data_IF_808878906288
#
_entry.id   IF_808878906288
#
_cell.length_a   1.000
_cell.length_b   1.000
_cell.length_c   1.000
_cell.angle_alpha   90.00
_cell.angle_beta   90.00
_cell.angle_gamma   90.00
#
_symmetry.space_group_name_H-M   'P 1'
#
loop_
_entity.id
_entity.type
_entity.pdbx_description
1 polymer ?
#
# COMPACT_ATOMS: atom_id res chain seq x y z
N UNK A 1 2.31 -40.42 41.29
CA UNK A 1 1.92 -41.90 41.35
C UNK A 1 1.61 -42.13 40.01
N UNK A 2 2.35 -42.60 39.15
CA UNK A 2 1.33 -43.10 37.96
C UNK A 2 0.56 -44.51 38.28
N UNK A 3 -0.62 -44.40 37.76
CA UNK A 3 -1.98 -45.64 38.27
C UNK A 3 -1.84 -46.12 36.99
N UNK A 4 -1.40 -47.89 36.80
CA UNK A 4 -1.42 -48.23 35.85
C UNK A 4 -2.57 -48.70 35.01
N UNK A 5 -2.89 -49.05 33.81
CA UNK A 5 -3.64 -49.33 32.76
C UNK A 5 -4.61 -50.25 33.20
N UNK A 6 -4.69 -51.15 34.34
CA UNK A 6 -5.61 -52.18 34.92
C UNK A 6 -6.36 -51.55 36.29
N UNK A 7 -6.17 -50.47 36.59
CA UNK A 7 -6.72 -49.86 37.96
C UNK A 7 -7.72 -49.04 37.37
N UNK A 8 -7.55 -48.27 36.21
CA UNK A 8 -8.45 -47.32 35.91
C UNK A 8 -10.08 -47.74 35.35
N UNK A 9 -9.65 -49.46 34.76
CA UNK A 9 -10.92 -49.49 34.25
C UNK A 9 -12.05 -50.77 34.91
N UNK A 10 -11.18 -50.98 36.49
CA UNK A 10 -11.87 -51.64 37.25
C UNK A 10 -12.65 -50.27 38.48
N UNK A 11 -12.84 -48.91 38.23
CA UNK A 11 -13.21 -47.80 38.53
C UNK A 11 -15.00 -47.78 38.46
N UNK A 12 -15.82 -48.06 39.59
CA UNK A 12 -17.09 -47.45 38.96
C UNK A 12 -17.97 -46.05 37.94
N UNK A 13 -18.60 -46.43 37.56
CA UNK A 13 -19.04 -45.66 36.26
C UNK A 13 -18.77 -43.59 36.60
N UNK A 14 -18.80 -43.63 38.42
CA UNK A 14 -18.74 -42.45 38.81
C UNK A 14 -16.72 -41.97 38.30
N UNK A 15 -16.26 -43.16 39.18
CA UNK A 15 -14.38 -42.88 39.33
C UNK A 15 -14.07 -42.68 37.83
N UNK A 16 -14.70 -43.32 36.58
CA UNK A 16 -14.37 -42.94 35.43
C UNK A 16 -15.02 -41.42 34.75
N UNK A 17 -15.49 -40.80 35.22
CA UNK A 17 -16.34 -39.80 34.89
C UNK A 17 -14.81 -38.69 35.38
N UNK A 18 -15.02 -38.96 36.89
CA UNK A 18 -14.08 -37.76 37.63
C UNK A 18 -12.95 -37.53 36.58
N UNK A 19 -12.27 -38.85 36.43
CA UNK A 19 -10.75 -38.89 35.98
C UNK A 19 -10.93 -38.13 34.24
N UNK A 20 -11.83 -38.13 33.28
CA UNK A 20 -12.25 -37.94 32.48
C UNK A 20 -12.44 -36.09 32.13
N UNK A 21 -13.41 -35.57 33.39
CA UNK A 21 -13.68 -34.40 33.99
C UNK A 21 -12.21 -33.45 34.32
N UNK A 22 -11.10 -33.73 34.81
CA UNK A 22 -10.21 -33.37 35.63
C UNK A 22 -9.31 -32.94 34.56
N UNK A 23 -8.85 -33.46 33.02
CA UNK A 23 -8.00 -32.65 32.41
C UNK A 23 -9.15 -31.28 31.52
N UNK A 24 -10.18 -31.82 31.58
CA UNK A 24 -11.39 -31.06 30.83
C UNK A 24 -11.56 -29.23 31.83
N UNK A 25 -11.34 -30.09 33.17
CA UNK A 25 -11.65 -28.76 34.33
C UNK A 25 -10.00 -27.33 34.37
N UNK A 26 -8.89 -28.27 34.05
CA UNK A 26 -7.36 -27.58 33.48
C UNK A 26 -7.76 -26.70 32.45
N UNK A 27 -8.76 -27.25 31.54
CA UNK A 27 -8.61 -26.39 30.45
C UNK A 27 -9.39 -25.31 30.32
N UNK A 28 -10.29 -25.11 31.24
CA UNK A 28 -10.84 -23.91 31.75
C UNK A 28 -10.57 -23.26 32.75
N UNK A 29 -9.10 -22.98 33.09
CA UNK A 29 -8.50 -21.69 33.46
C UNK A 29 -8.72 -20.68 32.54
N UNK A 30 -9.41 -19.69 32.91
CA UNK A 30 -9.56 -18.73 32.20
C UNK A 30 -8.02 -18.15 31.92
N UNK A 31 -7.70 -17.86 30.83
CA UNK A 31 -6.19 -17.60 30.26
C UNK A 31 -6.05 -16.21 31.04
N UNK A 32 -5.22 -16.10 32.06
CA UNK A 32 -4.76 -15.49 33.44
C UNK A 32 -4.69 -14.11 32.38
N UNK A 33 -5.36 -13.29 33.20
CA UNK A 33 -5.84 -11.82 32.75
C UNK A 33 -3.98 -10.99 32.20
N UNK A 34 -3.38 -11.48 31.17
CA UNK A 34 -2.27 -10.51 30.56
C UNK A 34 -2.76 -9.12 30.59
N UNK A 35 -2.48 -9.12 31.99
CA UNK A 35 -2.20 -7.22 32.32
C UNK A 35 -0.87 -7.00 32.23
N UNK A 36 -0.75 -6.28 30.85
CA UNK A 36 0.41 -5.79 30.02
C UNK A 36 1.00 -4.63 30.96
N UNK A 37 2.31 -5.08 30.94
CA UNK A 37 2.90 -4.46 31.93
C UNK A 37 3.17 -2.42 31.97
N UNK A 38 2.61 -2.76 30.27
CA UNK A 38 2.61 -1.31 29.52
C UNK A 38 1.28 -0.52 29.94
N UNK A 39 1.09 0.65 30.35
CA UNK A 39 -0.64 1.13 30.29
C UNK A 39 -0.66 1.58 29.17
N UNK A 40 -2.52 1.51 29.29
CA UNK A 40 -3.12 1.39 27.58
C UNK A 40 -2.39 2.79 27.20
N UNK A 41 -1.72 2.84 26.21
CA UNK A 41 -1.41 4.20 25.36
C UNK A 41 -2.86 5.21 25.34
N UNK A 42 -2.25 6.35 26.47
CA UNK A 42 -3.56 7.24 27.03
C UNK A 42 -3.86 7.64 24.97
N UNK A 43 -2.95 7.55 24.49
CA UNK A 43 -3.50 8.36 22.86
C UNK A 43 -4.81 7.43 22.04
N UNK A 44 -4.98 5.72 22.57
CA UNK A 44 -5.98 5.42 21.43
C UNK A 44 -7.13 4.95 22.31
N UNK A 45 -7.47 5.83 23.83
CA UNK A 45 -8.31 6.05 24.52
C UNK A 45 -9.04 7.06 24.27
N UNK A 46 -8.57 7.96 23.40
CA UNK A 46 -9.38 9.65 23.40
C UNK A 46 -10.20 9.43 22.40
N UNK A 47 -11.47 9.88 22.68
CA UNK A 47 -12.94 9.72 21.90
C UNK A 47 -12.83 10.54 20.48
N UNK A 48 -11.87 11.58 20.51
CA UNK A 48 -11.38 12.40 19.26
C UNK A 48 -10.54 11.70 18.94
N UNK A 49 -9.96 11.66 17.22
CA UNK A 49 -9.42 11.55 16.74
C UNK A 49 -8.18 12.78 16.43
N UNK A 50 -7.09 13.15 16.91
CA UNK A 50 -6.14 14.23 16.55
C UNK A 50 -6.22 14.57 15.12
N UNK A 51 -6.42 15.85 15.07
CA UNK A 51 -6.50 16.51 13.87
C UNK A 51 -5.26 17.34 13.50
N UNK A 52 -4.40 16.89 12.34
CA UNK A 52 -3.53 17.60 12.41
C UNK A 52 -3.57 18.78 11.52
N UNK A 53 -3.19 19.70 11.11
CA UNK A 53 -3.26 20.77 9.80
C UNK A 53 -1.97 20.52 8.92
N UNK A 54 -2.45 20.87 7.62
CA UNK A 54 -1.26 20.53 6.77
C UNK A 54 -0.39 21.45 6.86
N UNK A 55 -0.41 22.71 7.54
CA UNK A 55 0.65 23.67 7.73
C UNK A 55 1.63 23.41 8.85
N UNK A 56 1.19 22.45 9.75
CA UNK A 56 2.15 21.69 10.23
C UNK A 56 2.91 20.98 10.18
N UNK A 57 2.73 20.20 8.73
CA UNK A 57 3.39 19.22 7.96
C UNK A 57 4.19 19.90 7.44
N UNK A 58 4.58 21.16 7.69
CA UNK A 58 5.05 21.93 6.11
C UNK A 58 6.82 21.78 6.12
N UNK A 59 7.06 21.79 7.54
CA UNK A 59 8.57 21.32 7.42
C UNK A 59 9.24 20.25 7.43
N UNK A 60 8.82 19.66 7.51
CA UNK A 60 9.21 18.40 7.01
C UNK A 60 8.02 17.18 5.59
N UNK A 61 7.92 18.18 4.67
CA UNK A 61 7.47 17.89 3.74
C UNK A 61 8.20 18.78 2.47
N UNK A 62 8.69 17.47 1.50
CA UNK A 62 9.31 18.31 0.17
C UNK A 62 8.33 18.09 -0.52
N UNK A 63 7.99 18.88 -1.78
CA UNK A 63 7.81 19.16 -2.83
C UNK A 63 7.87 19.47 -3.98
N UNK A 64 7.73 19.39 -4.87
CA UNK A 64 7.98 18.90 -6.69
C UNK A 64 6.92 19.43 -7.18
N UNK A 65 6.94 20.71 -7.92
CA UNK A 65 6.25 20.68 -9.40
C UNK A 65 7.00 21.41 -10.71
N UNK A 66 6.30 21.00 -11.76
CA UNK A 66 6.87 21.62 -12.77
C UNK A 66 6.10 22.49 -14.03
N UNK A 67 6.05 23.14 -14.41
CA UNK A 67 5.48 24.70 -15.06
C UNK A 67 4.57 24.14 -16.13
N UNK A 68 3.29 23.79 -15.92
CA UNK A 68 2.95 23.50 -17.19
C UNK A 68 2.40 21.62 -17.33
N UNK A 69 2.61 20.98 -16.30
CA UNK A 69 2.37 19.93 -16.32
C UNK A 69 1.21 19.82 -14.86
N UNK A 70 0.47 18.96 -14.75
CA UNK A 70 -0.59 18.77 -14.25
C UNK A 70 -0.97 16.81 -14.28
N UNK A 71 -1.63 16.87 -12.98
CA UNK A 71 -2.26 15.33 -13.27
C UNK A 71 -1.38 14.14 -12.67
N UNK A 72 -0.36 14.52 -11.60
CA UNK A 72 0.65 13.54 -11.01
C UNK A 72 -0.67 12.43 -10.24
N UNK A 73 -0.48 11.55 -11.11
CA UNK A 73 -1.33 10.16 -10.39
C UNK A 73 -1.00 8.41 -10.23
N UNK A 74 0.28 8.60 -10.75
CA UNK A 74 0.96 7.13 -10.72
C UNK A 74 2.27 7.75 -9.56
N UNK A 75 2.49 6.62 -8.84
CA UNK A 75 3.11 6.93 -8.08
C UNK A 75 4.38 5.39 -7.63
N UNK A 76 5.51 5.21 -7.68
CA UNK A 76 6.40 3.84 -7.39
C UNK A 76 7.16 4.35 -6.93
N UNK A 77 7.52 3.60 -5.84
CA UNK A 77 9.13 3.40 -5.05
C UNK A 77 10.05 2.66 -5.37
N UNK A 78 11.38 3.37 -5.80
CA UNK A 78 12.48 2.59 -5.70
C UNK A 78 13.58 2.51 -4.59
N UNK A 79 12.96 1.68 -3.73
CA UNK A 79 14.06 1.71 -2.00
C UNK A 79 15.62 1.47 -2.33
N UNK A 80 15.52 0.24 -3.64
CA UNK A 80 16.91 -0.28 -3.96
C UNK A 80 17.95 1.10 -4.78
N UNK A 81 17.61 2.06 -5.01
CA UNK A 81 18.20 3.41 -5.94
C UNK A 81 17.79 4.40 -5.15
N UNK A 82 16.76 4.51 -4.08
CA UNK A 82 16.49 5.60 -3.74
C UNK A 82 15.65 6.76 -4.38
N UNK A 83 15.06 6.06 -4.95
CA UNK A 83 14.22 6.95 -6.00
C UNK A 83 12.50 6.81 -6.15
N UNK A 84 11.78 7.71 -6.43
CA UNK A 84 10.54 8.05 -6.47
C UNK A 84 9.91 7.99 -8.26
N UNK A 85 9.68 7.33 -8.61
CA UNK A 85 9.18 7.18 -10.18
C UNK A 85 7.63 8.08 -10.29
N UNK A 86 7.26 8.94 -10.83
CA UNK A 86 6.11 9.48 -10.99
C UNK A 86 5.57 9.51 -12.54
N UNK A 87 4.50 9.27 -12.51
CA UNK A 87 3.78 9.75 -13.81
C UNK A 87 2.74 10.36 -13.28
N UNK A 88 2.91 11.46 -14.57
CA UNK A 88 1.62 12.86 -14.70
C UNK A 88 0.81 12.78 -16.16
N UNK A 89 0.56 13.79 -16.48
CA UNK A 89 0.12 14.06 -17.69
C UNK A 89 0.84 14.58 -18.25
N UNK A 90 1.26 13.40 -19.54
CA UNK A 90 2.16 13.50 -20.89
C UNK A 90 4.10 13.77 -20.42
N UNK A 91 4.05 12.48 -19.00
CA UNK A 91 5.31 12.68 -18.18
C UNK A 91 5.56 12.08 -17.41
N UNK A 92 6.64 11.26 -17.84
CA UNK A 92 7.77 10.57 -16.61
C UNK A 92 8.39 11.20 -15.48
N UNK A 93 8.78 10.83 -14.36
CA UNK A 93 9.78 11.74 -13.33
C UNK A 93 10.12 10.35 -13.15
N UNK A 94 11.64 10.98 -12.47
CA UNK A 94 12.07 10.41 -11.55
C UNK A 94 12.88 11.40 -10.37
N UNK A 95 12.61 11.16 -9.36
CA UNK A 95 12.56 11.90 -8.11
C UNK A 95 13.84 11.58 -7.39
N UNK A 96 14.81 11.81 -6.71
CA UNK A 96 15.18 11.84 -5.11
C UNK A 96 14.05 11.20 -4.01
N UNK A 97 14.03 10.40 -3.56
CA UNK A 97 13.21 9.91 -2.42
C UNK A 97 13.59 10.72 -1.09
N UNK A 98 14.30 11.45 -1.45
CA UNK A 98 15.02 11.90 0.19
C UNK A 98 14.46 13.72 0.25
N UNK A 99 14.34 14.30 -1.01
CA UNK A 99 13.88 15.77 -0.70
C UNK A 99 12.98 15.78 -2.30
N UNK A 100 12.26 14.84 -2.93
CA UNK A 100 11.74 15.18 -4.13
C UNK A 100 12.33 15.78 -5.00
N UNK A 101 13.81 15.69 -4.85
CA UNK A 101 14.19 16.30 -6.05
C UNK A 101 14.40 16.10 -7.70
N UNK A 102 14.10 16.52 -9.08
CA UNK A 102 14.46 16.23 -10.06
C UNK A 102 15.51 15.65 -10.24
N UNK A 103 15.22 14.28 -10.44
CA UNK A 103 16.99 13.24 -11.12
C UNK A 103 16.23 13.33 -12.56
N UNK A 104 15.66 13.00 -13.28
CA UNK A 104 14.84 12.88 -14.76
C UNK A 104 13.56 13.20 -15.24
N UNK A 105 13.33 13.65 -16.33
CA UNK A 105 12.22 13.61 -16.98
C UNK A 105 12.03 13.51 -18.06
N UNK A 106 11.07 12.65 -18.51
CA UNK A 106 10.48 12.13 -19.95
C UNK A 106 8.85 12.86 -20.17
N UNK A 107 9.28 13.32 -21.75
CA UNK A 107 7.99 13.50 -22.34
C UNK A 107 7.45 12.26 -22.64
N UNK A 108 6.13 12.34 -22.73
CA UNK A 108 5.87 10.94 -23.13
C UNK A 108 4.14 11.26 -23.65
N UNK A 109 3.60 12.31 -24.30
CA UNK A 109 2.94 12.61 -24.64
C UNK A 109 2.34 11.51 -26.12
N UNK A 110 0.91 12.02 -26.47
CA UNK A 110 0.69 11.28 -27.76
C UNK A 110 1.38 12.22 -28.89
N UNK A 111 1.64 11.69 -29.89
CA UNK A 111 2.03 12.06 -31.04
C UNK A 111 1.00 13.15 -31.62
N UNK A 112 1.06 14.22 -32.37
CA UNK A 112 0.88 14.86 -33.27
C UNK A 112 -0.92 14.74 -34.21
N UNK A 113 -0.41 13.42 -34.69
CA UNK A 113 -1.39 12.73 -35.61
C UNK A 113 -2.91 12.06 -34.68
N UNK A 114 -2.05 11.22 -33.85
CA UNK A 114 -3.14 10.51 -32.59
C UNK A 114 -3.98 11.43 -31.77
N UNK A 115 -3.17 12.86 -31.77
CA UNK A 115 -3.97 14.08 -31.33
C UNK A 115 -4.79 14.75 -32.09
N UNK A 116 -5.12 15.05 -33.25
CA UNK A 116 -5.28 15.01 -33.91
C UNK A 116 -7.05 14.31 -34.58
N UNK A 117 -6.84 13.21 -34.52
CA UNK A 117 -7.71 12.15 -34.99
C UNK A 117 -7.88 11.71 -33.82
N UNK A 118 -7.54 11.57 -32.12
CA UNK A 118 -9.11 12.14 -31.19
C UNK A 118 -9.91 13.36 -30.79
N UNK A 119 -9.05 14.58 -31.40
CA UNK A 119 -9.66 15.88 -31.62
C UNK A 119 -10.58 15.56 -32.49
N UNK A 120 -10.38 14.87 -34.05
CA UNK A 120 -11.59 14.79 -35.00
C UNK A 120 -12.41 13.62 -34.52
N UNK A 121 -12.51 13.11 -33.33
CA UNK A 121 -13.72 12.46 -33.11
C UNK A 121 -14.40 12.97 -31.67
N UNK A 122 -14.14 14.10 -31.94
CA UNK A 122 -15.40 15.38 -30.84
C UNK A 122 -14.82 15.20 -29.41
N UNK A 123 -13.52 15.27 -28.85
CA UNK A 123 -13.08 15.30 -27.85
C UNK A 123 -11.81 16.57 -27.92
N UNK A 124 -12.05 17.06 -26.84
CA UNK A 124 -11.40 18.17 -26.27
C UNK A 124 -9.67 18.06 -25.86
N UNK A 125 -8.96 18.93 -26.08
CA UNK A 125 -7.80 19.19 -25.88
C UNK A 125 -7.35 18.13 -24.35
N UNK A 126 -7.93 18.60 -23.63
CA UNK A 126 -7.58 18.03 -22.44
C UNK A 126 -7.76 16.39 -22.30
N UNK A 127 -9.00 16.20 -22.90
CA UNK A 127 -9.39 14.77 -23.01
C UNK A 127 -8.04 13.75 -23.95
N UNK A 128 -6.97 14.40 -25.15
CA UNK A 128 -6.59 13.76 -26.11
C UNK A 128 -5.19 13.46 -25.84
N UNK A 129 -5.27 13.91 -24.53
CA UNK A 129 -3.27 13.81 -23.71
C UNK A 129 -3.28 12.54 -23.36
N UNK A 130 -1.73 12.00 -23.26
CA UNK A 130 -1.72 10.70 -22.16
C UNK A 130 -1.43 11.07 -20.41
N UNK A 131 -2.45 10.26 -19.77
CA UNK A 131 -2.73 9.99 -18.55
C UNK A 131 -1.75 8.53 -18.28
N UNK A 132 -1.04 8.82 -17.59
CA UNK A 132 -0.42 7.64 -16.94
C UNK A 132 -1.28 6.92 -15.89
N UNK A 133 -1.58 5.73 -16.19
CA UNK A 133 -2.56 4.60 -15.34
C UNK A 133 -2.11 3.66 -14.61
N UNK A 134 -0.58 3.14 -15.20
CA UNK A 134 0.18 1.90 -14.88
C UNK A 134 1.28 2.66 -15.15
N UNK A 135 2.02 1.86 -13.69
CA UNK A 135 3.34 2.54 -13.39
C UNK A 135 3.88 1.34 -12.37
N UNK A 136 4.85 0.14 -12.72
CA UNK A 136 5.48 -0.92 -12.05
C UNK A 136 6.94 -0.69 -12.10
N UNK A 137 7.61 -1.11 -11.41
CA UNK A 137 8.95 -1.98 -11.37
C UNK A 137 9.47 -2.96 -11.46
N UNK A 138 9.81 -3.57 -12.39
CA UNK A 138 10.59 -4.64 -12.21
C UNK A 138 11.88 -4.85 -12.57
N UNK A 139 12.72 -5.28 -11.34
CA UNK A 139 14.31 -5.12 -11.15
C UNK A 139 14.46 -4.05 -11.81
N UNK A 140 15.63 -4.03 -12.67
CA UNK A 140 15.89 -2.87 -13.54
C UNK A 140 14.90 -1.96 -14.62
N UNK A 141 14.09 -2.32 -14.59
CA UNK A 141 12.52 -1.84 -16.22
C UNK A 141 11.55 -1.49 -15.23
N UNK A 142 10.92 -0.76 -15.80
CA UNK A 142 10.18 0.09 -15.68
C UNK A 142 9.02 -0.13 -16.57
N UNK A 143 7.70 -0.79 -16.09
CA UNK A 143 6.86 -1.44 -16.93
C UNK A 143 5.44 0.33 -16.59
N UNK A 144 4.83 1.05 -17.71
CA UNK A 144 4.16 1.70 -17.55
C UNK A 144 2.99 1.69 -18.68
N UNK A 145 1.78 2.32 -18.37
CA UNK A 145 0.94 2.82 -19.51
C UNK A 145 0.00 3.73 -19.36
N UNK A 146 -0.36 4.90 -20.67
CA UNK A 146 -1.07 5.14 -20.55
C UNK A 146 -2.40 5.51 -21.11
N UNK A 147 -3.21 6.71 -21.26
CA UNK A 147 -4.70 6.26 -22.35
C UNK A 147 -3.91 7.23 -23.54
N UNK A 148 -2.82 7.67 -23.58
CA UNK A 148 -2.01 8.07 -24.97
C UNK A 148 -3.38 8.49 -25.91
N UNK A 149 -4.28 9.52 -25.73
CA UNK A 149 -5.28 10.30 -26.10
C UNK A 149 -6.49 9.23 -26.94
N UNK A 150 -6.85 8.47 -25.35
CA UNK A 150 -7.42 7.04 -26.11
C UNK A 150 -7.27 6.11 -27.27
N UNK A 151 -5.92 6.20 -27.03
CA UNK A 151 -5.24 5.16 -28.24
C UNK A 151 -4.07 4.66 -27.31
N UNK A 152 -4.37 3.81 -26.33
CA UNK A 152 -3.40 3.52 -24.89
C UNK A 152 -2.39 2.81 -25.47
N UNK A 153 -1.25 2.99 -26.11
CA UNK A 153 -0.07 2.75 -26.42
C UNK A 153 0.88 1.94 -25.18
N UNK A 154 1.25 0.95 -25.38
CA UNK A 154 2.40 0.16 -25.29
C UNK A 154 3.89 1.24 -24.53
N UNK A 155 4.73 0.98 -24.50
CA UNK A 155 6.09 1.84 -24.02
C UNK A 155 7.23 0.99 -24.90
N UNK A 156 7.43 1.77 -26.00
CA UNK A 156 8.42 1.32 -27.18
C UNK A 156 9.26 0.33 -26.49
N UNK A 157 9.19 -1.14 -27.07
CA UNK A 157 10.48 -2.07 -26.56
C UNK A 157 11.60 -1.45 -27.46
N UNK A 158 12.57 -1.26 -26.57
CA UNK A 158 13.74 -1.46 -26.75
C UNK A 158 14.80 -2.27 -26.46
#
# INVERSE_FOLDING_TARGET
MAMSLWEVVSLPPVGLLLLLCLPLCLCQQPLVNFESPFPPLLECTRKVHPIVPYKALSPWMSGFSRPGVKDFSQLTLDLTRNQLIVGARNHLFRLSLSNASLLQAVEWGPDEDTKRSCQSKGKTEDECQNYIRVLLITGRRIFTCGTNAFTPSAPPGR
#
